data_IF_041160730929
#
_entry.id   IF_041160730929
#
_cell.length_a   1.000
_cell.length_b   1.000
_cell.length_c   1.000
_cell.angle_alpha   90.00
_cell.angle_beta   90.00
_cell.angle_gamma   90.00
#
_symmetry.space_group_name_H-M   'P 1'
#
loop_
_entity.id
_entity.type
_entity.pdbx_description
1 polymer ?
#
# COMPACT_ATOMS: atom_id res chain seq x y z
N UNK A 1 8.11 13.77 -7.92
CA UNK A 1 7.91 11.90 -8.29
C UNK A 1 8.25 11.17 -6.85
N UNK A 2 6.91 10.55 -6.08
CA UNK A 2 7.34 9.42 -5.39
C UNK A 2 8.37 8.56 -5.51
N UNK A 3 9.16 7.77 -4.69
CA UNK A 3 9.65 6.76 -4.83
C UNK A 3 9.10 5.80 -4.02
N UNK A 4 8.99 5.00 -3.66
CA UNK A 4 8.55 3.88 -2.83
C UNK A 4 9.52 3.25 -2.39
N UNK A 5 9.74 3.89 -0.86
CA UNK A 5 11.04 3.38 -0.49
C UNK A 5 10.78 2.18 0.85
N UNK A 6 11.85 1.50 0.85
CA UNK A 6 12.13 0.11 1.77
C UNK A 6 12.37 1.07 3.33
N UNK A 7 11.58 1.57 4.17
CA UNK A 7 11.79 1.90 5.60
C UNK A 7 12.68 1.03 6.68
N UNK A 8 12.95 -0.14 6.42
CA UNK A 8 13.68 -1.23 6.79
C UNK A 8 15.27 -1.03 6.18
N UNK A 9 15.44 -0.50 5.31
CA UNK A 9 16.84 -0.47 4.79
C UNK A 9 17.42 1.09 4.93
N UNK A 10 16.23 2.11 5.62
CA UNK A 10 16.66 3.40 5.78
C UNK A 10 15.96 3.66 6.45
N UNK A 11 16.08 3.91 8.28
CA UNK A 11 15.52 3.85 9.17
C UNK A 11 15.09 5.11 9.27
N UNK A 12 15.79 5.74 9.04
CA UNK A 12 15.01 7.59 9.03
C UNK A 12 13.67 7.98 8.37
N UNK A 13 13.56 6.82 7.25
CA UNK A 13 11.85 6.87 6.89
C UNK A 13 11.01 6.62 8.01
N UNK A 14 10.67 5.90 8.72
CA UNK A 14 9.88 5.58 9.70
C UNK A 14 9.96 6.47 10.61
N UNK A 15 10.79 7.79 10.64
CA UNK A 15 10.56 8.93 11.51
C UNK A 15 9.84 9.77 10.55
N UNK A 16 10.65 10.33 9.63
CA UNK A 16 10.18 10.75 8.63
C UNK A 16 8.18 10.73 8.14
N UNK A 17 8.38 9.29 8.09
CA UNK A 17 6.37 8.94 8.11
C UNK A 17 5.99 9.82 9.34
N UNK A 18 6.70 9.51 10.60
CA UNK A 18 5.99 9.46 12.17
C UNK A 18 5.41 11.08 12.16
N UNK A 19 6.94 11.84 11.41
CA UNK A 19 6.64 13.37 11.63
C UNK A 19 5.37 14.02 10.04
N UNK A 20 5.21 13.49 9.24
CA UNK A 20 4.47 13.42 8.28
C UNK A 20 2.83 13.12 9.12
N UNK A 21 2.77 12.02 9.54
CA UNK A 21 1.78 12.34 10.57
C UNK A 21 1.47 12.83 11.43
N UNK A 22 2.08 13.62 11.96
CA UNK A 22 1.57 14.73 13.14
C UNK A 22 1.41 16.16 12.28
N UNK A 23 2.24 16.41 11.58
CA UNK A 23 2.11 17.82 10.74
C UNK A 23 1.33 17.78 9.15
N UNK A 24 0.86 16.94 8.80
CA UNK A 24 -0.18 16.91 7.34
C UNK A 24 -1.34 16.00 8.05
N UNK A 25 -2.47 16.72 7.18
CA UNK A 25 -3.76 15.80 7.48
C UNK A 25 -3.35 14.06 6.96
N UNK A 26 -3.98 13.33 7.81
CA UNK A 26 -3.89 11.92 7.30
C UNK A 26 -5.59 11.78 6.95
N UNK A 27 -5.19 10.55 6.00
CA UNK A 27 -6.50 10.72 5.32
C UNK A 27 -6.05 9.13 4.83
N UNK A 28 -6.85 7.97 5.97
CA UNK A 28 -6.65 6.95 5.62
C UNK A 28 -7.54 6.12 4.63
N UNK A 29 -7.21 5.09 3.44
CA UNK A 29 -7.79 4.35 2.48
C UNK A 29 -7.76 2.96 2.88
N UNK A 30 -7.02 2.43 3.36
CA UNK A 30 -7.00 1.31 4.31
C UNK A 30 -6.24 1.40 5.68
N UNK A 31 -6.85 0.82 6.33
CA UNK A 31 -6.26 0.17 7.79
C UNK A 31 -7.16 -0.58 8.23
N UNK A 32 -5.80 -1.84 8.60
CA UNK A 32 -5.64 -2.97 9.09
C UNK A 32 -6.79 -3.40 7.68
N UNK A 33 -6.50 -3.35 6.38
CA UNK A 33 -7.54 -4.00 5.39
C UNK A 33 -8.76 -3.86 5.25
N UNK A 34 -9.06 -2.59 6.23
CA UNK A 34 -10.64 -2.09 6.10
C UNK A 34 -10.52 -0.77 5.64
N UNK A 35 -11.58 -0.60 4.69
CA UNK A 35 -11.78 0.74 4.00
C UNK A 35 -12.07 1.85 4.86
N UNK A 36 -11.62 2.77 4.90
CA UNK A 36 -11.92 4.33 5.75
C UNK A 36 -12.07 5.22 5.33
N UNK A 37 -12.16 5.27 3.49
CA UNK A 37 -11.86 6.16 2.40
C UNK A 37 -13.66 7.75 3.04
N UNK A 38 -14.65 6.96 3.98
CA UNK A 38 -15.09 7.76 4.76
C UNK A 38 -14.94 8.23 5.71
N UNK A 39 -13.65 8.11 6.34
CA UNK A 39 -13.69 8.62 7.57
C UNK A 39 -12.37 9.77 7.86
N UNK A 40 -12.15 10.84 8.60
CA UNK A 40 -11.65 11.32 8.91
C UNK A 40 -10.29 12.06 8.29
N UNK A 41 -10.20 13.35 7.26
CA UNK A 41 -8.93 14.08 7.07
C UNK A 41 -8.72 14.88 8.78
N UNK A 42 -7.84 14.54 9.33
CA UNK A 42 -6.82 15.06 10.41
C UNK A 42 -5.09 14.58 10.64
N UNK A 43 -4.57 15.78 11.67
CA UNK A 43 -3.56 15.09 11.92
C UNK A 43 -3.38 13.90 13.09
N UNK A 44 -2.58 13.18 12.96
CA UNK A 44 -2.40 11.92 14.25
C UNK A 44 -2.29 12.73 15.45
N UNK A 45 -2.46 12.01 16.39
CA UNK A 45 -2.00 12.18 17.69
C UNK A 45 -0.53 11.36 17.61
N UNK A 46 0.16 11.76 18.77
CA UNK A 46 1.73 10.77 18.38
C UNK A 46 1.79 9.66 19.09
N UNK A 47 0.27 9.49 19.91
CA UNK A 47 0.27 7.87 19.85
C UNK A 47 -0.72 6.72 19.05
N UNK A 48 -1.49 7.58 18.29
CA UNK A 48 -1.86 7.14 16.54
C UNK A 48 -0.78 6.71 15.64
N UNK A 49 0.45 7.62 15.76
CA UNK A 49 1.62 7.39 14.68
C UNK A 49 2.49 6.68 15.33
N UNK A 50 2.58 6.41 16.54
CA UNK A 50 2.98 5.43 17.21
C UNK A 50 2.63 4.10 16.84
N UNK A 51 1.25 3.65 16.97
CA UNK A 51 0.74 2.58 17.12
C UNK A 51 0.58 2.38 15.35
N UNK A 52 0.62 3.14 14.71
CA UNK A 52 0.25 2.69 12.85
C UNK A 52 1.86 2.57 12.42
N UNK A 53 2.68 3.13 12.94
CA UNK A 53 3.97 2.54 12.47
C UNK A 53 4.74 1.07 13.53
N UNK A 54 4.01 0.96 15.00
CA UNK A 54 4.16 -0.27 14.97
C UNK A 54 3.53 -1.50 14.29
N UNK A 55 2.74 -0.82 14.00
CA UNK A 55 1.87 -2.17 12.98
C UNK A 55 2.18 -2.46 11.95
N UNK A 56 2.58 -1.35 10.89
CA UNK A 56 3.65 -1.36 9.67
C UNK A 56 4.56 -2.20 9.76
N UNK A 57 5.29 -1.23 10.95
CA UNK A 57 7.15 -2.87 11.46
C UNK A 57 6.83 -4.07 11.33
N UNK A 58 5.48 -4.59 11.81
CA UNK A 58 5.16 -6.07 12.21
C UNK A 58 4.67 -6.70 10.31
N UNK A 59 4.17 -5.99 9.78
CA UNK A 59 4.19 -6.58 8.24
C UNK A 59 4.93 -7.03 7.63
N UNK A 60 4.93 -7.82 6.53
CA UNK A 60 5.91 -8.48 6.34
C UNK A 60 6.73 -7.84 4.30
N UNK A 61 5.61 -6.50 4.34
CA UNK A 61 6.49 -5.60 2.90
C UNK A 61 5.93 -4.05 3.84
N UNK A 62 6.65 -3.14 3.02
CA UNK A 62 6.21 -1.93 3.67
C UNK A 62 7.00 -0.83 2.58
N UNK A 63 6.78 -0.08 2.02
CA UNK A 63 6.89 0.86 1.34
C UNK A 63 6.40 2.12 1.89
N UNK A 64 7.81 2.82 1.94
CA UNK A 64 7.36 4.57 2.65
C UNK A 64 7.35 5.72 1.38
N UNK A 65 6.31 6.34 0.40
CA UNK A 65 6.61 6.98 -0.37
C UNK A 65 7.37 7.99 0.03
N UNK A 66 8.53 8.76 -0.68
CA UNK A 66 9.80 9.83 -0.15
C UNK A 66 9.58 11.00 -1.83
N UNK A 67 9.70 11.93 -1.58
CA UNK A 67 10.06 13.03 -2.42
C UNK A 67 11.55 13.75 -1.77
N UNK A 68 12.86 13.90 -2.16
CA UNK A 68 13.58 14.81 -1.53
C UNK A 68 13.91 14.37 0.58
N UNK A 69 13.71 13.49 0.50
CA UNK A 69 13.75 12.48 1.66
C UNK A 69 12.47 12.86 2.86
N UNK A 70 11.56 13.43 2.27
CA UNK A 70 10.65 13.87 3.19
C UNK A 70 9.37 12.47 2.88
N UNK A 71 9.12 12.12 3.75
CA UNK A 71 8.11 11.07 3.28
C UNK A 71 6.72 11.74 2.95
N UNK A 72 6.86 11.52 1.49
CA UNK A 72 5.58 11.89 0.61
C UNK A 72 3.90 10.50 0.57
N UNK A 73 3.06 10.65 0.51
CA UNK A 73 2.43 9.82 -0.04
C UNK A 73 2.70 9.18 -1.42
N UNK A 74 2.30 8.14 -1.81
CA UNK A 74 1.27 7.12 -1.09
C UNK A 74 2.12 6.53 -0.06
N UNK A 75 1.71 6.00 1.75
CA UNK A 75 2.48 5.09 2.25
C UNK A 75 1.73 3.78 2.49
N UNK A 76 2.72 2.28 2.57
CA UNK A 76 1.38 0.93 2.27
C UNK A 76 2.65 -0.28 2.87
N UNK A 77 1.27 -0.97 3.61
CA UNK A 77 2.08 -2.28 4.24
C UNK A 77 1.20 -3.34 3.69
N UNK A 78 1.84 -4.64 3.66
CA UNK A 78 1.19 -5.71 3.25
C UNK A 78 1.56 -7.14 4.13
N UNK A 79 0.38 -7.69 4.68
CA UNK A 79 0.62 -8.80 5.57
C UNK A 79 0.85 -10.27 4.57
N UNK A 80 2.27 -10.97 4.58
CA UNK A 80 2.65 -11.74 3.36
C UNK A 80 2.16 -13.14 4.03
N UNK A 81 1.60 -14.33 3.42
CA UNK A 81 1.36 -15.73 3.75
C UNK A 81 2.58 -16.09 3.96
N UNK A 82 2.79 -16.87 4.73
CA UNK A 82 3.97 -17.94 5.35
C UNK A 82 5.13 -18.05 4.13
N UNK A 83 4.39 -18.18 3.15
CA UNK A 83 4.93 -18.83 1.73
C UNK A 83 5.28 -18.00 1.14
N UNK A 84 5.13 -16.84 1.47
CA UNK A 84 5.53 -15.31 0.21
C UNK A 84 5.15 -15.53 -0.65
N UNK A 85 3.15 -15.97 -0.93
CA UNK A 85 2.86 -15.98 -2.33
C UNK A 85 1.47 -15.67 -2.30
N UNK A 86 0.89 -15.16 -1.21
CA UNK A 86 0.04 -14.03 -1.27
C UNK A 86 0.74 -13.04 -0.22
N UNK A 87 -0.33 -11.89 -0.68
CA UNK A 87 -0.10 -10.94 0.00
C UNK A 87 -1.39 -10.03 0.13
N UNK A 88 -1.55 -9.76 1.64
CA UNK A 88 -2.87 -8.33 1.89
C UNK A 88 -2.59 -7.55 1.74
N UNK A 89 -3.30 -6.15 1.25
CA UNK A 89 -2.81 -4.92 1.67
C UNK A 89 -3.89 -4.54 3.14
N UNK A 90 -2.83 -3.71 3.83
CA UNK A 90 -3.57 -3.97 5.08
C UNK A 90 -3.02 -2.79 5.43
N UNK A 91 -2.51 -1.87 4.83
CA UNK A 91 -2.60 -0.44 5.06
C UNK A 91 -2.42 0.66 4.03
N UNK A 92 -2.76 1.58 3.72
CA UNK A 92 -2.94 2.56 2.58
C UNK A 92 -3.12 3.87 2.91
N UNK A 93 -2.28 4.60 2.98
CA UNK A 93 -2.21 6.17 3.74
C UNK A 93 -2.08 6.79 2.63
N UNK A 94 -2.60 8.18 2.61
CA UNK A 94 -2.52 9.26 2.07
C UNK A 94 -2.99 10.41 2.99
N UNK A 95 -1.27 11.69 2.83
CA UNK A 95 -1.09 12.94 3.47
C UNK A 95 -1.64 13.99 2.73
N UNK A 96 -2.36 15.09 3.20
CA UNK A 96 -2.51 15.93 3.08
C UNK A 96 -4.12 16.05 1.61
N UNK A 97 -4.82 16.17 1.88
CA UNK A 97 -6.15 16.04 0.76
C UNK A 97 -6.04 16.07 -0.76
N UNK A 98 -5.06 15.72 -1.16
CA UNK A 98 -5.37 14.65 -2.49
C UNK A 98 -5.49 13.76 -2.32
N UNK A 99 -7.05 14.10 -2.48
CA UNK A 99 -8.80 13.20 -3.32
C UNK A 99 -7.91 13.10 -4.88
N UNK A 100 -7.20 12.09 -5.25
CA UNK A 100 -7.81 11.73 -6.31
C UNK A 100 -6.68 10.20 -6.82
N UNK A 101 -7.62 9.24 -6.83
CA UNK A 101 -6.54 8.20 -7.71
C UNK A 101 -5.78 7.38 -6.93
N UNK A 102 -6.57 6.80 -6.18
CA UNK A 102 -6.22 5.39 -5.24
C UNK A 102 -5.97 4.25 -6.36
N UNK A 103 -6.61 4.05 -7.45
CA UNK A 103 -6.83 2.83 -8.23
C UNK A 103 -5.70 3.05 -9.21
N UNK A 104 -4.98 4.63 -9.28
CA UNK A 104 -3.49 5.08 -10.35
C UNK A 104 -2.39 4.69 -9.31
N UNK A 105 -2.53 5.21 -8.10
CA UNK A 105 -1.55 4.64 -6.66
C UNK A 105 -1.44 3.17 -6.59
N UNK A 106 -2.46 2.42 -6.53
CA UNK A 106 -2.92 1.42 -6.63
C UNK A 106 -2.23 0.12 -7.70
N UNK A 107 -2.42 0.92 -9.08
CA UNK A 107 -2.20 0.14 -9.96
C UNK A 107 -0.31 0.42 -10.40
N UNK A 108 0.25 1.09 -9.46
CA UNK A 108 1.61 1.11 -9.41
C UNK A 108 2.25 0.46 -8.03
N UNK A 109 1.63 0.30 -7.40
CA UNK A 109 2.16 -0.08 -5.67
C UNK A 109 1.81 -2.31 -6.33
N UNK A 110 0.44 -2.34 -6.81
CA UNK A 110 1.01 -4.06 -7.80
C UNK A 110 1.81 -4.40 -8.62
N UNK A 111 2.44 -3.38 -9.39
CA UNK A 111 3.42 -3.75 -10.42
C UNK A 111 5.27 -3.62 -9.26
N UNK A 112 5.13 -2.55 -8.47
CA UNK A 112 6.19 -2.77 -7.87
C UNK A 112 6.09 -3.83 -6.41
N UNK A 113 4.97 -4.30 -6.37
CA UNK A 113 5.26 -5.93 -5.72
C UNK A 113 5.65 -6.90 -6.24
N UNK A 114 5.07 -7.01 -7.57
CA UNK A 114 5.45 -8.28 -8.34
C UNK A 114 6.71 -8.11 -8.42
N UNK A 115 7.29 -6.90 -9.05
CA UNK A 115 8.45 -6.61 -9.03
C UNK A 115 9.72 -7.15 -8.02
N UNK A 116 9.37 -6.61 -7.12
CA UNK A 116 10.17 -6.90 -5.95
C UNK A 116 10.15 -8.36 -4.92
N UNK A 117 9.13 -8.86 -5.35
CA UNK A 117 8.28 -10.23 -4.39
C UNK A 117 8.15 -11.32 -5.76
N UNK A 118 9.30 -11.57 -5.87
CA UNK A 118 9.51 -12.66 -7.03
C UNK A 118 8.05 -13.65 -7.13
N UNK A 119 8.26 -14.19 -6.17
CA UNK A 119 7.56 -15.30 -5.18
C UNK A 119 5.96 -15.10 -5.08
N UNK A 120 5.62 -13.92 -5.13
CA UNK A 120 4.19 -13.46 -4.77
C UNK A 120 3.51 -14.13 -6.35
N UNK A 121 2.55 -14.18 -6.11
CA UNK A 121 1.42 -15.12 -6.93
C UNK A 121 0.24 -14.16 -6.60
N UNK A 122 -0.01 -13.81 -5.86
CA UNK A 122 -1.46 -13.03 -5.21
C UNK A 122 -0.96 -12.10 -4.92
N UNK A 123 -1.99 -10.90 -5.04
CA UNK A 123 -2.08 -9.41 -4.32
C UNK A 123 -3.68 -9.34 -3.97
N UNK A 124 -3.93 -9.00 -2.09
CA UNK A 124 -5.57 -9.03 -2.13
C UNK A 124 -5.57 -7.49 -2.21
N UNK A 125 -6.74 -6.55 -2.80
CA UNK A 125 -6.86 -5.52 -2.43
C UNK A 125 -8.19 -5.22 -1.82
N UNK A 126 -8.20 -4.78 -0.51
CA UNK A 126 -9.89 -4.97 0.01
C UNK A 126 -10.15 -3.83 -0.47
N UNK A 127 -10.51 -2.90 -1.86
CA UNK A 127 -10.93 -2.14 -2.01
C UNK A 127 -11.84 -2.05 -3.41
N UNK A 128 -12.69 -0.82 -3.56
CA UNK A 128 -13.92 -1.24 -4.98
C UNK A 128 -12.88 -0.52 -5.83
N UNK A 129 -11.72 -0.70 -6.95
CA UNK A 129 -11.15 -0.29 -7.74
C UNK A 129 -11.67 -0.31 -9.19
N UNK A 130 -11.64 0.70 -9.80
CA UNK A 130 -11.46 0.79 -11.21
C UNK A 130 -10.43 0.33 -11.94
N UNK A 131 -9.77 -0.39 -11.95
CA UNK A 131 -8.89 -1.18 -12.58
C UNK A 131 -8.46 -0.72 -13.71
N UNK A 132 -7.30 0.39 -14.17
CA UNK A 132 -6.88 -0.11 -15.44
C UNK A 132 -6.02 -1.51 -15.92
N UNK A 133 -6.32 -1.73 -17.37
CA UNK A 133 -5.27 -3.29 -17.33
C UNK A 133 -3.99 -3.06 -17.43
N UNK A 134 -3.26 -3.54 -16.50
CA UNK A 134 -1.99 -3.81 -15.91
C UNK A 134 -1.35 -5.36 -16.81
N UNK A 135 -0.23 -4.80 -18.06
CA UNK A 135 0.23 -5.77 -18.63
C UNK A 135 0.96 -7.14 -17.99
N UNK A 136 0.73 -8.22 -18.05
CA UNK A 136 1.14 -9.68 -17.50
C UNK A 136 0.52 -10.04 -15.57
N UNK A 137 -0.64 -8.84 -15.51
CA UNK A 137 -1.44 -9.07 -14.06
C UNK A 137 -2.94 -9.37 -14.68
N UNK A 138 -3.65 -10.36 -14.08
CA UNK A 138 -4.63 -10.83 -13.84
C UNK A 138 -5.53 -10.50 -13.02
N UNK A 139 -6.80 -9.75 -13.17
CA UNK A 139 -7.59 -9.06 -12.21
C UNK A 139 -8.76 -9.38 -12.15
N UNK A 140 -8.99 -10.51 -10.83
CA UNK A 140 -10.44 -10.74 -10.32
C UNK A 140 -11.53 -9.53 -9.42
N UNK A 141 -12.42 -9.44 -9.64
CA UNK A 141 -12.92 -8.33 -9.01
C UNK A 141 -14.03 -8.93 -8.21
N UNK A 142 -14.22 -9.11 -6.84
CA UNK A 142 -15.30 -9.65 -6.31
C UNK A 142 -16.38 -8.17 -6.20
N UNK A 143 -17.23 -7.94 -6.92
CA UNK A 143 -18.19 -7.27 -6.88
C UNK A 143 -18.93 -6.87 -5.96
N UNK A 144 -19.18 -7.64 -4.79
CA UNK A 144 -19.79 -8.08 -3.75
C UNK A 144 -19.22 -7.97 -2.43
N UNK A 145 -18.19 -8.52 -2.54
CA UNK A 145 -17.20 -7.80 -1.26
C UNK A 145 -16.30 -6.92 -1.57
N UNK A 146 -15.94 -6.40 -2.67
CA UNK A 146 -15.57 -4.74 -3.05
C UNK A 146 -14.25 -5.17 -2.83
N UNK A 147 -13.63 -6.43 -2.85
CA UNK A 147 -11.86 -7.13 -3.23
C UNK A 147 -11.71 -6.96 -4.25
N UNK A 148 -10.22 -6.16 -4.85
CA UNK A 148 -9.79 -6.70 -6.08
C UNK A 148 -8.76 -7.84 -5.70
N UNK A 149 -8.47 -9.27 -6.56
CA UNK A 149 -7.37 -9.76 -6.69
C UNK A 149 -6.05 -9.52 -7.99
N UNK A 150 -5.20 -9.44 -7.74
CA UNK A 150 -4.15 -9.46 -8.37
C UNK A 150 -3.26 -10.65 -8.45
N UNK A 151 -3.23 -10.71 -9.50
CA UNK A 151 -2.40 -12.65 -9.55
C UNK A 151 -1.62 -12.04 -11.15
N UNK A 152 0.05 -12.78 -11.03
CA UNK A 152 0.54 -12.82 -11.62
C UNK A 152 -0.03 -14.31 -13.10
N UNK A 153 0.33 -13.49 -14.24
CA UNK A 153 -0.25 -14.21 -15.32
C UNK A 153 0.76 -15.18 -15.71
N UNK A 154 0.43 -16.30 -15.85
CA UNK A 154 1.36 -17.30 -16.04
C UNK A 154 2.48 -17.46 -17.33
N UNK A 155 3.52 -17.66 -16.88
CA UNK A 155 4.26 -17.02 -17.81
C UNK A 155 3.77 -18.00 -19.12
N UNK A 156 3.77 -17.22 -20.56
CA UNK A 156 3.43 -18.48 -21.73
C UNK A 156 4.54 -19.10 -21.80
N UNK A 157 4.33 -20.49 -21.61
CA UNK A 157 5.66 -21.48 -21.84
C UNK A 157 5.72 -21.63 -23.19
N UNK A 158 6.90 -21.11 -23.20
CA UNK A 158 7.16 -20.85 -24.62
C UNK A 158 7.36 -22.26 -25.02
N UNK A 159 6.90 -23.00 -25.75
CA UNK A 159 7.09 -24.34 -26.18
C UNK A 159 8.09 -24.74 -27.64
#
# INVERSE_FOLDING_TARGET
MYFPSDPNKTPALWEALRDGLLTSNVSYVLENGKDQSAGLSRKATSAEADFLINRMRRLGYVRVGVSQLTATPPHFGVLLSSDGKVANLMEYLTLDSAKDRPDRDISLLVDLMFYELPNLRKLIVPLRLEVIEIPGVGVDIDSQHGVAEFSRAPIPQVK
#
